data_IF_088664990488
#
_entry.id   IF_088664990488
#
_cell.length_a   1.000
_cell.length_b   1.000
_cell.length_c   1.000
_cell.angle_alpha   90.00
_cell.angle_beta   90.00
_cell.angle_gamma   90.00
#
_symmetry.space_group_name_H-M   'P 1'
#
loop_
_entity.id
_entity.type
_entity.pdbx_description
1 polymer ?
#
# COMPACT_ATOMS: atom_id res chain seq x y z
N UNK A 1 -51.54 -13.00 21.62
CA UNK A 1 -52.33 -14.54 22.07
C UNK A 1 -51.04 -15.62 21.38
N UNK A 2 -50.83 -16.66 21.94
CA UNK A 2 -50.01 -17.88 21.00
C UNK A 2 -48.62 -17.97 21.90
N UNK A 3 -48.07 -17.98 22.93
CA UNK A 3 -46.75 -18.04 23.50
C UNK A 3 -46.30 -19.76 23.31
N UNK A 4 -44.67 -20.06 22.61
CA UNK A 4 -44.21 -21.35 23.85
C UNK A 4 -43.23 -21.95 22.36
N UNK A 5 -42.24 -21.94 22.58
CA UNK A 5 -40.93 -23.34 22.89
C UNK A 5 -39.88 -22.65 23.40
N UNK A 6 -39.73 -23.13 24.64
CA UNK A 6 -38.73 -24.43 25.58
C UNK A 6 -37.82 -24.84 25.03
N UNK A 7 -36.94 -25.07 25.09
CA UNK A 7 -35.90 -25.85 25.83
C UNK A 7 -34.98 -26.94 24.88
N UNK A 8 -33.69 -26.88 25.55
CA UNK A 8 -32.30 -27.31 24.65
C UNK A 8 -31.22 -27.16 25.24
N UNK A 9 -30.99 -27.31 26.57
CA UNK A 9 -29.98 -27.62 27.46
C UNK A 9 -29.32 -28.61 27.26
N UNK A 10 -28.35 -29.17 26.46
CA UNK A 10 -27.06 -30.11 26.91
C UNK A 10 -26.29 -29.64 27.27
N UNK A 11 -26.35 -30.16 28.24
CA UNK A 11 -24.88 -30.51 29.17
C UNK A 11 -24.27 -31.54 29.00
N UNK A 12 -23.44 -31.56 28.13
CA UNK A 12 -22.08 -32.72 28.40
C UNK A 12 -20.91 -32.84 28.45
N UNK A 13 -20.86 -33.12 29.88
CA UNK A 13 -19.79 -32.95 30.43
C UNK A 13 -19.11 -34.06 29.99
N UNK A 14 -17.85 -33.69 29.77
CA UNK A 14 -16.63 -34.27 28.70
C UNK A 14 -15.52 -34.43 29.89
N UNK A 15 -15.26 -35.48 30.79
CA UNK A 15 -14.09 -35.09 31.87
C UNK A 15 -13.28 -36.40 31.09
N UNK A 16 -12.14 -35.86 29.97
CA UNK A 16 -10.92 -36.54 29.37
C UNK A 16 -9.93 -36.38 30.48
N UNK A 17 -9.88 -37.05 31.86
CA UNK A 17 -8.58 -37.54 32.08
C UNK A 17 -7.51 -38.62 31.17
N UNK A 18 -6.67 -38.47 30.87
CA UNK A 18 -5.25 -39.65 30.90
C UNK A 18 -4.59 -38.49 29.98
N UNK A 19 -3.01 -38.63 30.70
CA UNK A 19 -1.75 -38.04 29.92
C UNK A 19 -0.59 -37.54 30.64
N UNK A 20 -0.13 -38.07 31.30
CA UNK A 20 0.98 -37.77 32.20
C UNK A 20 2.18 -38.11 31.00
N UNK A 21 2.87 -37.29 30.25
CA UNK A 21 3.98 -36.96 29.58
C UNK A 21 4.91 -36.39 30.26
N UNK A 22 5.83 -37.14 31.14
CA UNK A 22 6.76 -36.52 32.07
C UNK A 22 8.17 -36.75 30.70
N UNK A 23 8.75 -36.06 30.26
CA UNK A 23 9.85 -36.44 29.26
C UNK A 23 10.68 -34.90 28.31
N UNK A 24 11.93 -35.22 29.48
CA UNK A 24 13.04 -34.83 28.20
C UNK A 24 13.57 -32.97 28.35
N UNK A 25 13.85 -32.96 29.42
CA UNK A 25 14.92 -31.86 29.83
C UNK A 25 15.82 -31.95 28.63
N UNK A 26 16.18 -30.63 27.75
CA UNK A 26 17.27 -30.53 27.26
C UNK A 26 17.85 -29.47 28.00
N UNK A 27 19.16 -30.01 28.30
CA UNK A 27 19.94 -28.72 28.56
C UNK A 27 20.12 -27.26 27.74
N UNK A 28 20.45 -26.06 28.51
CA UNK A 28 21.38 -25.15 28.23
C UNK A 28 22.29 -25.08 27.28
N UNK A 29 22.56 -24.65 26.12
CA UNK A 29 23.74 -24.40 25.49
C UNK A 29 23.63 -23.28 24.78
N UNK A 30 24.21 -22.13 25.69
CA UNK A 30 24.59 -20.25 25.50
C UNK A 30 24.43 -20.52 23.80
N UNK A 31 24.44 -18.75 23.47
CA UNK A 31 24.63 -18.42 22.80
C UNK A 31 24.23 -16.54 22.76
N UNK A 32 24.51 -15.64 23.92
CA UNK A 32 24.11 -14.79 23.70
C UNK A 32 24.75 -14.02 23.06
N UNK A 33 24.50 -13.62 21.84
CA UNK A 33 25.15 -12.26 20.67
C UNK A 33 24.12 -10.96 21.52
N UNK A 34 24.77 -10.33 22.11
CA UNK A 34 24.70 -9.02 22.70
C UNK A 34 25.01 -8.25 21.44
N UNK A 35 23.87 -8.47 21.07
CA UNK A 35 23.82 -6.98 19.72
C UNK A 35 24.47 -5.96 20.22
N UNK A 36 25.44 -4.80 20.33
CA UNK A 36 25.69 -3.46 20.63
C UNK A 36 24.37 -2.45 20.57
N UNK A 37 24.21 -2.00 21.41
CA UNK A 37 23.28 -0.84 21.81
C UNK A 37 23.76 0.36 20.68
N UNK A 38 23.60 0.58 19.67
CA UNK A 38 23.92 1.46 18.80
C UNK A 38 22.46 1.95 18.20
N UNK A 39 21.67 3.15 19.03
CA UNK A 39 20.48 3.71 18.51
C UNK A 39 20.54 5.43 19.57
N UNK A 40 22.33 5.73 19.49
CA UNK A 40 22.05 7.13 19.59
C UNK A 40 21.11 7.96 18.87
N UNK A 41 20.17 7.96 18.19
CA UNK A 41 18.95 8.71 17.74
C UNK A 41 19.37 10.31 18.09
N UNK A 42 20.00 11.25 17.41
CA UNK A 42 19.93 12.48 17.68
C UNK A 42 18.56 13.33 18.05
N UNK A 43 18.28 13.45 19.32
CA UNK A 43 17.44 13.83 19.80
C UNK A 43 16.15 14.79 19.06
N UNK A 44 15.09 14.84 18.31
CA UNK A 44 15.13 15.85 17.59
C UNK A 44 14.65 17.38 17.76
N UNK A 45 14.56 17.42 19.09
CA UNK A 45 14.99 18.68 19.92
C UNK A 45 16.08 19.59 19.58
N UNK A 46 16.82 18.97 19.42
CA UNK A 46 18.58 20.02 18.88
C UNK A 46 18.57 21.30 17.92
N UNK A 47 17.36 20.69 16.75
CA UNK A 47 17.01 21.33 15.48
C UNK A 47 16.42 22.36 16.16
N UNK A 48 15.95 22.72 16.79
CA UNK A 48 14.97 24.08 17.22
C UNK A 48 15.83 25.07 18.13
N UNK A 49 16.58 24.79 18.91
CA UNK A 49 17.55 25.90 18.99
C UNK A 49 18.74 26.31 18.23
N UNK A 50 19.19 25.49 17.11
CA UNK A 50 20.10 26.01 16.32
C UNK A 50 19.66 27.18 15.24
N UNK A 51 18.07 26.88 14.83
CA UNK A 51 17.19 27.73 14.20
C UNK A 51 16.86 28.87 14.77
N UNK A 52 16.83 29.06 16.25
CA UNK A 52 16.62 30.09 17.06
C UNK A 52 17.87 31.15 16.81
N UNK A 53 19.40 30.58 16.93
CA UNK A 53 20.39 31.23 17.15
C UNK A 53 20.70 32.30 16.25
N UNK A 54 20.36 31.72 14.45
CA UNK A 54 20.49 32.11 13.34
C UNK A 54 19.83 32.94 13.21
N UNK A 55 18.32 33.15 13.90
CA UNK A 55 17.35 34.15 13.49
C UNK A 55 18.22 35.65 14.68
N UNK A 56 18.35 35.56 15.81
CA UNK A 56 19.09 36.53 16.55
C UNK A 56 20.38 37.13 16.04
N UNK A 57 21.26 36.16 14.51
CA UNK A 57 22.55 37.01 14.49
C UNK A 57 22.30 37.75 12.84
N UNK A 58 21.02 37.80 12.15
CA UNK A 58 20.39 38.55 10.98
C UNK A 58 19.95 39.69 11.48
N UNK A 59 19.43 39.86 13.10
CA UNK A 59 18.57 40.97 13.44
C UNK A 59 20.04 42.36 13.89
N UNK A 60 21.17 41.82 14.22
CA UNK A 60 22.13 42.68 14.80
C UNK A 60 23.05 43.17 13.81
N UNK A 61 22.66 43.10 12.12
CA UNK A 61 23.25 43.53 11.17
C UNK A 61 22.33 44.69 9.73
N UNK A 62 20.92 44.78 10.55
CA UNK A 62 19.67 45.82 9.61
C UNK A 62 20.25 47.39 10.54
N UNK A 63 20.61 47.17 11.59
CA UNK A 63 20.53 48.39 12.50
C UNK A 63 21.61 49.49 12.26
N UNK A 64 22.03 49.68 11.05
CA UNK A 64 23.15 51.04 10.59
C UNK A 64 23.17 51.26 9.30
N UNK A 65 22.19 51.78 8.28
CA UNK A 65 22.22 52.87 7.37
C UNK A 65 21.15 53.95 7.46
N UNK A 66 21.22 54.72 8.57
CA UNK A 66 21.09 56.06 8.54
C UNK A 66 21.56 56.96 7.46
N UNK A 67 20.97 57.44 6.47
CA UNK A 67 21.72 58.52 5.67
C UNK A 67 20.34 58.52 4.19
N UNK A 68 19.82 60.50 4.39
CA UNK A 68 19.26 60.27 3.54
C UNK A 68 19.89 60.64 2.10
N UNK A 69 20.49 59.80 1.37
CA UNK A 69 21.53 59.38 0.31
C UNK A 69 20.57 60.58 -0.89
N UNK A 70 20.97 61.60 -0.90
CA UNK A 70 20.34 63.01 -1.88
C UNK A 70 20.52 62.08 -3.07
N UNK A 71 19.30 61.40 -3.42
CA UNK A 71 19.09 60.62 -4.90
C UNK A 71 19.35 61.84 -5.99
N UNK A 72 20.52 61.51 -6.98
CA UNK A 72 21.17 62.52 -7.94
C UNK A 72 19.61 62.80 -8.86
N UNK A 73 19.38 64.31 -8.97
CA UNK A 73 18.15 64.52 -9.57
C UNK A 73 18.05 64.63 -11.40
N UNK A 74 19.08 63.51 -11.57
CA UNK A 74 19.16 63.59 -13.04
C UNK A 74 19.72 62.21 -13.36
N UNK A 75 18.22 61.13 -13.15
CA UNK A 75 18.20 59.59 -13.55
C UNK A 75 17.13 60.41 -15.06
N UNK A 76 17.76 59.93 -15.89
CA UNK A 76 16.85 59.91 -17.31
C UNK A 76 16.00 59.08 -17.36
N UNK A 77 14.74 60.28 -16.77
CA UNK A 77 13.13 59.63 -16.71
C UNK A 77 12.92 58.53 -18.41
N UNK A 78 12.85 57.45 -17.65
CA UNK A 78 12.80 56.36 -18.97
C UNK A 78 11.27 56.39 -19.37
N UNK A 79 11.17 56.69 -20.73
CA UNK A 79 10.24 56.93 -21.50
C UNK A 79 9.32 55.76 -20.78
N UNK A 80 8.01 55.45 -20.56
CA UNK A 80 7.66 54.38 -20.58
C UNK A 80 6.97 54.37 -22.04
N UNK A 81 6.58 53.11 -22.59
CA UNK A 81 5.79 52.99 -23.54
C UNK A 81 4.45 53.32 -23.27
N UNK A 82 3.84 53.63 -24.31
CA UNK A 82 2.54 54.43 -24.46
C UNK A 82 1.51 53.13 -24.46
N UNK A 83 0.17 53.20 -23.83
CA UNK A 83 -0.72 51.80 -23.76
C UNK A 83 -1.06 51.43 -25.72
N UNK A 84 -0.78 52.13 -26.33
CA UNK A 84 -0.77 52.09 -27.46
C UNK A 84 0.07 51.32 -28.03
N UNK A 85 1.39 51.19 -27.81
CA UNK A 85 2.69 50.87 -28.17
C UNK A 85 2.77 49.26 -27.34
N UNK A 86 2.34 49.80 -26.31
CA UNK A 86 2.20 47.88 -25.64
C UNK A 86 1.37 47.11 -26.36
N UNK A 87 -0.28 47.64 -26.57
CA UNK A 87 -0.86 47.01 -27.74
C UNK A 87 -0.53 46.37 -28.91
N UNK A 88 -0.02 47.39 -29.30
CA UNK A 88 0.78 46.88 -30.72
C UNK A 88 1.77 45.71 -30.23
N UNK A 89 2.78 45.74 -29.16
CA UNK A 89 4.20 44.94 -29.48
C UNK A 89 3.36 43.80 -29.22
N UNK A 90 2.17 43.61 -28.10
CA UNK A 90 1.73 42.43 -27.91
C UNK A 90 1.03 41.70 -29.26
N UNK A 91 0.30 42.58 -29.73
CA UNK A 91 -0.05 41.69 -31.22
C UNK A 91 0.83 41.50 -32.22
N UNK A 92 1.61 42.01 -31.84
CA UNK A 92 2.99 41.20 -32.88
C UNK A 92 3.94 40.60 -32.16
N UNK A 93 4.00 40.45 -31.28
CA UNK A 93 5.08 38.60 -30.09
C UNK A 93 3.53 37.59 -30.24
N UNK A 94 2.30 37.87 -30.47
CA UNK A 94 1.15 36.93 -30.67
C UNK A 94 1.09 36.62 -32.31
N UNK A 95 1.62 37.61 -33.42
CA UNK A 95 1.40 36.98 -34.62
C UNK A 95 2.74 36.44 -34.75
N UNK A 96 4.18 36.60 -34.38
CA UNK A 96 5.79 36.38 -34.65
C UNK A 96 5.48 34.86 -33.71
N UNK A 97 4.62 34.08 -32.97
CA UNK A 97 4.38 33.29 -31.79
C UNK A 97 5.00 31.81 -32.45
N UNK A 98 6.22 31.45 -32.87
CA UNK A 98 6.62 30.44 -33.73
C UNK A 98 5.87 29.07 -33.42
N UNK A 99 5.30 29.04 -32.29
CA UNK A 99 4.25 28.12 -31.57
C UNK A 99 2.80 27.89 -32.12
N UNK A 100 2.43 28.88 -33.11
CA UNK A 100 1.23 28.98 -33.60
C UNK A 100 1.05 27.92 -35.00
N UNK A 101 2.62 27.91 -35.82
CA UNK A 101 2.66 27.35 -36.60
C UNK A 101 3.06 25.70 -36.64
N UNK A 102 3.07 25.26 -34.80
CA UNK A 102 3.39 23.80 -34.71
C UNK A 102 2.10 23.01 -34.86
N UNK A 103 2.11 21.76 -35.72
CA UNK A 103 1.16 20.88 -35.69
C UNK A 103 0.16 20.48 -34.26
N UNK A 104 -0.99 20.60 -34.20
CA UNK A 104 -1.80 20.06 -33.02
C UNK A 104 -0.72 18.57 -32.65
N UNK A 105 -0.94 18.20 -31.12
CA UNK A 105 0.07 17.54 -31.13
C UNK A 105 -0.86 15.93 -31.74
N UNK A 106 -0.36 15.36 -32.73
CA UNK A 106 -0.65 14.13 -32.80
C UNK A 106 -0.71 12.97 -32.46
N UNK A 107 -1.93 13.47 -31.20
CA UNK A 107 -2.48 12.33 -30.02
C UNK A 107 -4.19 12.33 -30.39
N UNK A 108 -4.56 11.47 -29.39
CA UNK A 108 -6.23 11.24 -29.63
C UNK A 108 -6.79 12.42 -28.94
N UNK A 109 -6.48 13.36 -28.81
CA UNK A 109 -7.06 14.47 -27.61
C UNK A 109 -6.64 14.16 -26.59
N UNK A 110 -6.19 13.08 -26.07
CA UNK A 110 -5.85 12.73 -24.95
C UNK A 110 -4.49 13.46 -24.16
N UNK A 111 -4.66 14.30 -23.38
CA UNK A 111 -3.37 14.94 -22.40
C UNK A 111 -2.29 13.40 -22.08
N UNK A 112 -0.91 13.77 -22.57
CA UNK A 112 -0.63 12.35 -22.28
C UNK A 112 0.41 12.16 -20.54
N UNK A 113 0.10 13.91 -20.04
CA UNK A 113 -0.08 13.80 -18.46
C UNK A 113 -1.19 13.18 -17.84
N UNK A 114 -2.20 12.53 -18.50
CA UNK A 114 -3.01 12.32 -17.87
C UNK A 114 -2.86 10.79 -18.19
N UNK A 115 -2.67 10.30 -19.25
CA UNK A 115 -2.53 8.93 -19.36
C UNK A 115 -1.03 8.01 -18.70
N UNK A 116 -0.20 9.24 -17.36
CA UNK A 116 0.89 8.70 -16.57
C UNK A 116 0.30 9.10 -15.33
N UNK A 117 -1.14 9.36 -15.21
CA UNK A 117 -1.07 9.78 -13.78
C UNK A 117 -1.39 8.42 -13.38
N UNK A 118 -0.61 7.94 -12.01
CA UNK A 118 -0.65 6.80 -11.70
C UNK A 118 -1.82 6.37 -11.04
N UNK A 119 -2.57 5.22 -11.39
CA UNK A 119 -3.81 5.45 -10.55
C UNK A 119 -3.79 5.41 -9.36
N UNK A 120 -5.04 5.96 -8.74
CA UNK A 120 -5.45 6.20 -7.25
C UNK A 120 -4.80 5.13 -6.66
N UNK A 121 -4.05 5.58 -5.53
CA UNK A 121 -3.87 4.53 -4.03
C UNK A 121 -5.09 3.65 -3.52
N UNK A 122 -5.88 4.49 -3.34
CA UNK A 122 -7.21 3.83 -2.65
C UNK A 122 -7.93 2.90 -3.54
N UNK A 123 -7.51 3.16 -5.13
CA UNK A 123 -8.27 2.35 -5.87
C UNK A 123 -7.61 1.35 -6.10
N UNK A 124 -6.65 0.31 -5.56
CA UNK A 124 -5.61 -0.31 -5.78
C UNK A 124 -5.16 -0.76 -4.45
N UNK A 125 -6.13 -0.50 -3.14
CA UNK A 125 -6.16 -1.06 -2.01
C UNK A 125 -7.42 -0.96 -1.39
N UNK A 126 -7.45 -2.33 -0.67
CA UNK A 126 -8.64 -2.54 -0.15
C UNK A 126 -7.96 -2.10 1.86
N UNK A 127 -8.98 -1.38 2.40
CA UNK A 127 -8.46 -0.70 3.58
C UNK A 127 -9.38 -1.65 4.67
N UNK A 128 -8.96 -1.60 5.15
CA UNK A 128 -8.92 -2.96 7.04
C UNK A 128 -8.88 -1.26 7.71
N UNK A 129 -9.83 -1.37 8.65
CA UNK A 129 -10.59 -0.42 9.53
C UNK A 129 -10.94 -0.88 11.09
N UNK A 130 -10.09 -0.82 12.08
CA UNK A 130 -10.73 -1.10 13.84
C UNK A 130 -10.08 -0.18 14.41
N UNK A 131 -11.00 0.51 15.22
CA UNK A 131 -11.04 0.77 16.24
C UNK A 131 -10.21 2.24 16.45
N UNK A 132 -11.03 3.16 14.98
CA UNK A 132 -10.23 4.22 14.51
C UNK A 132 -9.48 4.44 13.96
N UNK A 133 -8.50 3.12 13.35
CA UNK A 133 -7.13 3.42 13.30
C UNK A 133 -7.42 2.23 11.68
N UNK A 134 -6.55 2.88 10.54
CA UNK A 134 -6.96 2.29 9.12
C UNK A 134 -5.71 1.73 8.96
N UNK A 135 -5.61 0.78 7.84
CA UNK A 135 -4.85 0.28 6.99
C UNK A 135 -4.39 0.00 5.70
N UNK A 136 -3.71 0.54 4.85
CA UNK A 136 -3.90 0.04 3.40
C UNK A 136 -3.24 -1.58 2.94
N UNK A 137 -3.95 -2.05 2.37
CA UNK A 137 -3.71 -3.36 2.08
C UNK A 137 -3.80 -3.87 0.29
N UNK A 138 -3.26 -4.16 -0.61
CA UNK A 138 -3.15 -4.53 -1.76
C UNK A 138 -4.01 -5.06 -1.72
N UNK A 139 -4.86 -4.44 -3.08
CA UNK A 139 -5.98 -5.53 -3.64
C UNK A 139 -5.38 -6.85 -3.49
N UNK A 140 -6.51 -8.08 -3.18
CA UNK A 140 -6.36 -9.47 -3.29
C UNK A 140 -4.83 -9.84 -2.72
N UNK A 141 -4.83 -9.05 -1.58
CA UNK A 141 -3.80 -9.97 -0.46
C UNK A 141 -4.64 -10.28 0.91
N UNK A 142 -5.61 -10.48 0.59
CA UNK A 142 -6.78 -10.75 1.55
C UNK A 142 -6.95 -12.06 1.16
N UNK A 143 -6.94 -13.21 1.80
CA UNK A 143 -7.08 -14.07 1.27
C UNK A 143 -8.28 -14.99 1.88
N UNK A 144 -8.65 -15.20 2.60
CA UNK A 144 -9.79 -15.27 3.22
C UNK A 144 -10.19 -13.84 4.60
N UNK A 145 -12.10 -13.65 4.36
CA UNK A 145 -12.61 -12.62 5.05
C UNK A 145 -14.03 -13.70 5.60
N UNK A 146 -13.43 -14.00 7.15
CA UNK A 146 -15.20 -14.20 7.78
C UNK A 146 -16.20 -13.59 7.56
N UNK A 147 -17.63 -14.09 7.83
CA UNK A 147 -18.63 -13.18 7.25
C UNK A 147 -18.54 -12.26 8.23
N UNK A 148 -18.02 -12.22 9.88
CA UNK A 148 -18.01 -11.37 11.18
C UNK A 148 -17.17 -10.30 10.94
N UNK A 149 -16.34 -10.03 9.89
CA UNK A 149 -15.07 -9.34 9.75
C UNK A 149 -15.67 -8.43 8.55
N UNK A 150 -16.60 -8.96 7.87
CA UNK A 150 -16.90 -7.76 6.42
C UNK A 150 -17.25 -6.46 6.64
N UNK A 151 -17.36 -6.35 7.89
CA UNK A 151 -17.83 -4.93 7.94
C UNK A 151 -16.69 -4.20 8.40
N UNK A 152 -15.36 -4.41 8.72
CA UNK A 152 -14.59 -4.54 8.97
C UNK A 152 -13.15 -3.66 7.69
N UNK A 153 -13.79 -3.79 6.57
CA UNK A 153 -13.32 -3.80 5.11
C UNK A 153 -14.12 -2.06 5.26
N UNK A 154 -14.43 -1.66 5.54
CA UNK A 154 -15.09 -0.45 5.18
C UNK A 154 -14.34 0.97 5.80
N UNK A 155 -13.94 2.20 5.33
CA UNK A 155 -13.25 2.92 5.54
C UNK A 155 -14.10 3.83 7.06
N UNK A 156 -13.71 3.98 7.74
CA UNK A 156 -14.80 4.62 9.22
C UNK A 156 -13.85 5.81 9.10
N UNK A 157 -14.77 7.10 8.58
CA UNK A 157 -14.14 8.50 8.56
C UNK A 157 -13.95 9.02 9.80
N UNK A 158 -12.54 9.62 10.35
CA UNK A 158 -11.88 9.77 10.84
C UNK A 158 -10.84 9.26 11.30
N UNK A 159 -10.84 7.81 11.01
CA UNK A 159 -9.54 6.82 11.25
C UNK A 159 -8.24 7.14 11.13
N UNK A 160 -7.44 7.01 12.13
CA UNK A 160 -6.11 7.24 11.60
C UNK A 160 -5.44 6.23 11.17
N UNK A 161 -4.60 6.54 9.29
CA UNK A 161 -3.93 5.52 8.77
C UNK A 161 -2.60 5.41 9.08
N UNK A 162 -2.23 4.10 9.80
CA UNK A 162 -1.25 3.35 9.76
C UNK A 162 -0.50 2.58 9.03
N UNK A 163 0.29 1.98 9.96
CA UNK A 163 1.44 1.44 9.03
C UNK A 163 0.73 -0.13 9.14
N UNK A 164 0.99 -1.41 8.05
CA UNK A 164 0.42 -2.67 8.62
C UNK A 164 1.30 -3.17 9.51
N UNK A 165 2.43 -2.81 9.44
CA UNK A 165 2.92 -3.45 11.06
C UNK A 165 2.50 -3.61 12.46
N UNK A 166 2.16 -1.98 12.51
CA UNK A 166 1.76 -1.38 13.63
C UNK A 166 0.30 -1.82 14.02
N UNK A 167 -0.52 -1.49 12.59
CA UNK A 167 -1.89 -2.41 12.69
C UNK A 167 -2.00 -3.82 13.20
N UNK A 168 -1.16 -4.69 12.53
CA UNK A 168 -1.60 -5.67 13.02
C UNK A 168 -0.77 -6.30 14.31
N UNK A 169 0.44 -5.50 14.90
CA UNK A 169 0.77 -5.81 16.29
C UNK A 169 -0.48 -5.53 17.34
N UNK A 170 -1.19 -4.57 16.86
CA UNK A 170 -2.39 -4.04 17.41
C UNK A 170 -3.41 -4.64 17.39
N UNK A 171 -3.74 -5.81 16.48
CA UNK A 171 -4.86 -6.50 15.48
C UNK A 171 -4.22 -7.93 15.55
N UNK A 172 -3.48 -8.67 16.13
CA UNK A 172 -3.10 -9.95 16.18
C UNK A 172 -4.05 -11.39 16.60
N UNK A 173 -5.21 -10.53 17.37
CA UNK A 173 -6.14 -11.15 18.11
C UNK A 173 -7.08 -12.13 16.81
N UNK A 174 -7.39 -11.34 15.71
CA UNK A 174 -8.09 -11.48 15.04
C UNK A 174 -7.64 -11.48 13.58
N UNK A 175 -6.49 -10.90 13.27
CA UNK A 175 -5.61 -10.95 11.58
C UNK A 175 -4.52 -12.30 11.90
N UNK A 176 -4.74 -13.27 11.07
CA UNK A 176 -3.34 -13.94 10.83
C UNK A 176 -3.11 -13.43 9.82
N UNK A 177 -1.62 -14.05 9.47
CA UNK A 177 -0.56 -13.62 7.95
C UNK A 177 -0.23 -14.70 7.45
N UNK A 178 -0.34 -14.83 6.65
CA UNK A 178 0.33 -16.32 5.76
C UNK A 178 1.39 -15.63 4.75
N UNK A 179 2.88 -16.32 5.06
CA UNK A 179 3.65 -15.86 4.32
C UNK A 179 3.78 -17.03 2.92
N UNK A 180 3.63 -16.51 1.68
CA UNK A 180 3.64 -16.44 0.15
C UNK A 180 4.98 -16.42 -0.13
N UNK A 181 5.27 -17.27 -1.43
CA UNK A 181 6.85 -17.16 -1.98
C UNK A 181 5.97 -16.31 -3.06
N UNK A 182 7.14 -15.51 -3.85
CA UNK A 182 6.91 -14.58 -5.07
C UNK A 182 6.08 -15.47 -6.21
N UNK A 183 6.92 -16.71 -6.40
CA UNK A 183 5.81 -17.35 -7.74
C UNK A 183 4.63 -16.95 -6.73
N UNK A 184 4.42 -17.82 -6.42
CA UNK A 184 3.41 -18.17 -5.71
C UNK A 184 2.00 -16.77 -5.75
N UNK A 185 2.67 -15.50 -5.20
CA UNK A 185 1.67 -14.22 -5.44
C UNK A 185 1.81 -14.22 -6.81
N UNK A 186 2.70 -14.03 -7.50
CA UNK A 186 2.43 -13.95 -9.12
C UNK A 186 1.56 -14.99 -9.82
N UNK A 187 1.36 -15.95 -9.17
CA UNK A 187 -0.13 -17.15 -9.65
C UNK A 187 0.43 -18.38 -10.28
N UNK A 188 1.65 -18.59 -10.59
CA UNK A 188 2.86 -19.17 -10.86
C UNK A 188 2.55 -20.49 -10.26
N UNK A 189 2.39 -20.61 -9.01
CA UNK A 189 1.99 -21.96 -7.97
C UNK A 189 0.86 -21.38 -7.11
N UNK A 190 -0.31 -22.79 -6.95
CA UNK A 190 -1.27 -22.97 -6.50
C UNK A 190 -0.41 -22.66 -5.10
N UNK A 191 -1.23 -22.54 -3.71
CA UNK A 191 -1.23 -22.86 -2.29
C UNK A 191 -1.17 -23.92 -2.02
N UNK A 192 -0.46 -24.18 -0.85
CA UNK A 192 -0.59 -25.81 -0.56
C UNK A 192 -1.71 -26.11 -0.60
N UNK A 193 -2.16 -27.39 -0.46
CA UNK A 193 -3.67 -27.52 -0.18
C UNK A 193 -3.75 -27.44 1.33
N UNK A 194 -2.71 -28.37 2.15
CA UNK A 194 -3.32 -28.26 3.98
C UNK A 194 -3.11 -26.43 3.98
N UNK A 195 -2.62 -25.49 3.32
CA UNK A 195 -3.09 -23.99 3.50
C UNK A 195 -4.05 -23.64 3.52
N UNK A 196 -5.12 -24.06 2.39
CA UNK A 196 -6.09 -23.65 1.84
C UNK A 196 -7.32 -24.46 2.61
N UNK A 197 -7.04 -25.60 2.98
CA UNK A 197 -8.11 -26.56 3.96
C UNK A 197 -7.92 -25.58 5.37
N UNK A 198 -6.49 -25.01 5.52
CA UNK A 198 -6.44 -24.25 7.14
C UNK A 198 -7.21 -22.73 7.07
N UNK A 199 -7.16 -22.12 5.46
CA UNK A 199 -7.89 -21.32 5.91
C UNK A 199 -9.45 -21.18 5.29
N UNK A 200 -9.93 -22.18 4.90
CA UNK A 200 -11.47 -22.30 4.81
C UNK A 200 -11.97 -22.83 6.51
N UNK A 201 -11.33 -23.58 7.40
CA UNK A 201 -11.60 -23.88 9.18
C UNK A 201 -11.29 -22.20 9.15
N UNK A 202 -10.50 -21.35 9.09
CA UNK A 202 -9.92 -20.38 10.04
C UNK A 202 -11.14 -19.37 10.30
N UNK A 203 -11.39 -18.81 11.33
CA UNK A 203 -12.03 -18.14 12.30
C UNK A 203 -11.55 -16.45 12.27
N UNK A 204 -10.68 -16.47 11.78
CA UNK A 204 -9.55 -15.21 11.73
C UNK A 204 -9.84 -14.87 10.20
N UNK A 205 -9.57 -13.32 9.95
CA UNK A 205 -9.19 -12.75 8.71
C UNK A 205 -7.33 -13.23 8.21
N UNK A 206 -7.52 -13.71 7.03
CA UNK A 206 -6.33 -13.99 6.79
C UNK A 206 -5.89 -13.12 5.16
N UNK A 207 -4.33 -12.43 6.08
CA UNK A 207 -3.73 -11.55 4.77
C UNK A 207 -2.35 -12.24 4.30
N UNK A 208 -1.91 -12.80 3.20
CA UNK A 208 -0.57 -12.84 2.47
C UNK A 208 0.18 -11.67 2.26
N UNK A 209 1.47 -12.59 3.48
CA UNK A 209 2.69 -11.41 3.01
C UNK A 209 3.89 -11.99 2.50
N UNK A 210 4.55 -11.01 2.31
CA UNK A 210 6.20 -11.49 1.54
C UNK A 210 6.90 -10.83 2.70
N UNK A 211 7.88 -10.85 3.39
CA UNK A 211 8.77 -10.29 4.30
C UNK A 211 8.55 -9.41 4.86
N UNK A 212 7.25 -9.82 5.72
CA UNK A 212 6.49 -9.10 6.54
C UNK A 212 5.62 -8.14 6.12
N UNK A 213 5.83 -8.01 4.61
CA UNK A 213 4.90 -6.78 4.29
C UNK A 213 3.64 -7.13 3.61
N UNK A 214 2.28 -6.75 3.02
CA UNK A 214 1.51 -7.30 2.13
C UNK A 214 1.11 -7.30 0.98
N UNK A 215 0.92 -8.28 0.90
CA UNK A 215 1.22 -8.70 -0.92
C UNK A 215 -0.03 -8.91 -1.86
N UNK A 216 0.12 -8.65 -3.11
CA UNK A 216 -1.17 -9.62 -3.66
C UNK A 216 -0.54 -10.71 -4.31
N UNK A 217 -2.02 -11.52 -4.27
CA UNK A 217 -2.05 -12.66 -4.60
C UNK A 217 -2.93 -12.70 -5.70
N UNK A 218 -2.05 -13.08 -7.12
CA UNK A 218 -3.08 -13.66 -8.10
C UNK A 218 -3.18 -14.96 -8.44
N UNK A 219 -4.37 -15.00 -8.82
CA UNK A 219 -5.43 -16.83 -8.65
C UNK A 219 -4.05 -18.02 -10.03
N UNK A 220 -4.22 -18.78 -8.99
CA UNK A 220 -2.94 -19.27 -10.26
C UNK A 220 -3.55 -20.02 -11.35
N UNK A 221 -3.15 -19.29 -12.44
CA UNK A 221 -3.40 -19.78 -13.89
C UNK A 221 -3.58 -21.08 -13.85
N UNK A 222 -4.50 -21.59 -13.59
CA UNK A 222 -4.96 -23.14 -14.01
C UNK A 222 -4.31 -23.17 -16.01
N UNK A 223 -3.19 -24.11 -16.01
CA UNK A 223 -2.67 -24.38 -16.79
C UNK A 223 -3.98 -25.23 -17.40
N UNK A 224 -4.64 -24.39 -18.56
CA UNK A 224 -5.07 -25.31 -19.62
C UNK A 224 -4.44 -26.56 -20.28
N UNK A 225 -4.90 -27.19 -19.39
CA UNK A 225 -4.47 -28.71 -20.14
C UNK A 225 -4.11 -28.70 -21.45
N UNK A 226 -3.12 -28.81 -21.96
CA UNK A 226 -3.12 -29.06 -23.21
C UNK A 226 -4.23 -29.89 -23.93
N UNK A 227 -5.17 -29.22 -24.50
CA UNK A 227 -6.58 -30.17 -25.24
C UNK A 227 -5.48 -30.98 -26.37
N UNK A 228 -5.23 -32.22 -25.80
CA UNK A 228 -4.55 -33.35 -26.78
C UNK A 228 -5.88 -33.79 -27.80
N UNK A 229 -6.01 -32.38 -28.76
CA UNK A 229 -6.75 -32.51 -29.56
C UNK A 229 -6.03 -33.23 -31.26
N UNK A 230 -5.65 -34.76 -30.64
CA UNK A 230 -4.79 -35.39 -31.45
C UNK A 230 -5.58 -36.95 -31.33
N UNK A 231 -6.91 -36.86 -32.18
CA UNK A 231 -7.84 -37.83 -32.38
C UNK A 231 -6.47 -38.54 -33.48
N UNK A 232 -5.86 -40.06 -32.60
CA UNK A 232 -5.38 -40.62 -33.75
C UNK A 232 -6.06 -41.71 -33.61
N UNK A 233 -6.94 -41.35 -34.27
CA UNK A 233 -7.76 -43.00 -34.90
C UNK A 233 -7.06 -44.18 -34.64
N UNK A 234 -7.30 -45.01 -33.83
CA UNK A 234 -6.59 -46.40 -33.67
C UNK A 234 -7.50 -47.03 -34.67
N UNK A 235 -7.23 -47.34 -36.36
CA UNK A 235 -7.58 -48.19 -36.94
C UNK A 235 -7.00 -49.72 -36.57
N UNK A 236 -8.06 -49.99 -35.84
CA UNK A 236 -8.16 -51.41 -35.21
C UNK A 236 -8.12 -52.68 -36.72
N UNK A 237 -7.36 -52.71 -37.51
CA UNK A 237 -7.58 -53.82 -38.44
C UNK A 237 -6.50 -55.03 -38.49
N UNK A 238 -6.46 -55.63 -37.99
CA UNK A 238 -5.99 -56.93 -37.42
C UNK A 238 -7.04 -58.38 -37.41
N UNK A 239 -7.88 -58.33 -38.64
CA UNK A 239 -8.85 -59.81 -38.79
C UNK A 239 -7.66 -60.85 -39.42
N UNK A 240 -7.11 -61.32 -39.10
CA UNK A 240 -6.13 -62.59 -39.06
C UNK A 240 -6.95 -63.97 -38.46
N UNK A 241 -7.15 -64.70 -40.03
CA UNK A 241 -7.06 -65.62 -40.08
C UNK A 241 -6.94 -66.74 -38.44
N UNK A 242 -7.87 -67.78 -38.59
CA UNK A 242 -8.04 -69.07 -38.09
C UNK A 242 -9.67 -69.74 -38.27
#
# INVERSE_FOLDING_TARGET
>A
MHPRRLHGTGILTGLILCGLSTGWFHPVLANPRTMPPSNTYPNPGAFTEALKEVARADAAKRGASAGPEAVPADLPVRDRPSHDELAKALKDSQKNNPMRGLPAPRGDGKDPAKAATPPDLLSNSDILCHHGKATLVPKRAILFVPDNYSNRLKFEKGAKIQTFAEFLRTNRDWIKTVEVSRVQAEGGEPLSEDTQQGLEKSTSLVVATYQGGPISVLPPQVPVAPTIDGEAESSDSNDKAK
#
